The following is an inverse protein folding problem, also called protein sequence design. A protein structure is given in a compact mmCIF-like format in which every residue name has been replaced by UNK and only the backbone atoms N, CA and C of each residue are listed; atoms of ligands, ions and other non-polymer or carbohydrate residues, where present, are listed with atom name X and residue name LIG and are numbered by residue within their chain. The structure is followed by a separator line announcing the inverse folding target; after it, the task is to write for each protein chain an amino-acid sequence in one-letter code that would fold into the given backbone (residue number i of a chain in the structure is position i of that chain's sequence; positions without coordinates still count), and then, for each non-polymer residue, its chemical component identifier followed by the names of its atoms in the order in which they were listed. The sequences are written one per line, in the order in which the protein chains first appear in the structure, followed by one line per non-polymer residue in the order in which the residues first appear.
data_IF_778037556877
#
_entry.id   IF_778037556877
#
_cell.length_a   1.000
_cell.length_b   1.000
_cell.length_c   1.000
_cell.angle_alpha   90.00
_cell.angle_beta   90.00
_cell.angle_gamma   90.00
#
_symmetry.space_group_name_H-M   'P 1'
#
loop_
_entity.id
_entity.type
_entity.pdbx_description
1 polymer ?
#
# COMPACT_ATOMS: atom_id res chain seq x y z
N UNK A 1 -7.13 -14.40 13.42
CA UNK A 1 -8.20 -13.00 14.21
C UNK A 1 -9.35 -13.74 14.20
N UNK A 2 -10.48 -13.22 15.21
CA UNK A 2 -11.50 -13.53 15.60
C UNK A 2 -12.32 -12.19 15.33
N UNK A 3 -13.12 -12.21 14.22
CA UNK A 3 -13.96 -11.06 13.59
C UNK A 3 -15.06 -10.98 14.06
N UNK A 4 -15.44 -11.88 14.76
CA UNK A 4 -16.84 -12.35 15.38
C UNK A 4 -17.32 -11.59 16.67
N UNK A 5 -16.50 -10.65 17.00
CA UNK A 5 -16.57 -9.94 18.37
C UNK A 5 -15.75 -8.27 17.98
N UNK A 6 -15.46 -8.29 16.78
CA UNK A 6 -15.66 -6.61 16.26
C UNK A 6 -17.09 -5.92 15.84
N UNK A 7 -17.49 -4.97 16.36
CA UNK A 7 -18.83 -4.17 15.96
C UNK A 7 -17.86 -2.96 15.22
N UNK A 8 -17.66 -2.88 14.42
CA UNK A 8 -17.40 -2.13 13.29
C UNK A 8 -18.62 -2.04 12.04
N UNK A 9 -18.67 -0.64 11.41
CA UNK A 9 -19.10 -0.67 10.52
C UNK A 9 -18.55 -0.93 9.02
N UNK A 10 -17.07 -0.53 9.05
CA UNK A 10 -16.18 -1.04 8.29
C UNK A 10 -15.44 -1.90 8.50
N UNK A 11 -14.68 -2.79 7.68
CA UNK A 11 -13.18 -3.60 7.77
C UNK A 11 -12.74 -2.51 6.25
N UNK A 12 -10.92 -2.30 7.01
CA UNK A 12 -10.32 -1.76 6.07
C UNK A 12 -9.11 -2.46 5.98
N UNK A 13 -8.68 -3.17 4.93
CA UNK A 13 -6.98 -4.05 4.86
C UNK A 13 -6.21 -3.16 3.61
N UNK A 14 -5.08 -2.66 3.95
CA UNK A 14 -3.91 -2.20 3.08
C UNK A 14 -3.07 -2.93 3.09
N UNK A 15 -3.26 -3.76 1.88
CA UNK A 15 -1.95 -4.58 1.48
C UNK A 15 -0.64 -3.82 0.86
N UNK A 16 0.88 -4.17 0.87
CA UNK A 16 1.99 -3.05 0.17
C UNK A 16 2.13 -4.40 -0.91
N UNK A 17 2.47 -4.46 -1.92
CA UNK A 17 3.12 -5.34 -2.90
C UNK A 17 3.83 -4.87 -3.81
N UNK A 18 4.52 -5.47 -4.84
CA UNK A 18 5.67 -5.09 -5.79
C UNK A 18 5.53 -6.36 -6.89
N UNK A 19 5.33 -5.17 -8.36
CA UNK A 19 5.48 -6.30 -8.85
C UNK A 19 6.63 -5.90 -10.43
N UNK A 20 6.63 -7.59 -11.08
CA UNK A 20 8.21 -6.87 -11.73
C UNK A 20 7.50 -6.26 -12.86
N UNK A 21 8.54 -5.54 -13.44
CA UNK A 21 8.19 -4.71 -14.74
C UNK A 21 9.72 -4.53 -15.54
N UNK A 22 9.63 -5.01 -16.82
CA UNK A 22 11.08 -4.65 -17.18
C UNK A 22 12.25 -5.05 -16.29
N UNK A 23 12.28 -5.92 -15.77
CA UNK A 23 13.75 -6.61 -14.69
C UNK A 23 13.58 -5.72 -13.62
N UNK A 24 12.68 -4.77 -13.49
CA UNK A 24 12.87 -3.83 -11.99
C UNK A 24 11.26 -3.89 -11.71
N UNK A 25 11.43 -3.32 -10.27
CA UNK A 25 10.32 -3.65 -9.39
C UNK A 25 9.37 -2.57 -8.99
N UNK A 26 8.20 -2.23 -9.03
CA UNK A 26 7.12 -1.37 -8.61
C UNK A 26 6.66 -1.77 -7.56
N UNK A 27 6.24 -0.42 -6.62
CA UNK A 27 5.44 -0.58 -5.89
C UNK A 27 4.52 -0.23 -5.70
N UNK A 28 3.30 -0.86 -5.05
CA UNK A 28 1.86 -0.28 -4.85
C UNK A 28 1.27 -0.49 -3.44
N UNK A 29 0.12 -0.34 -3.35
CA UNK A 29 -1.04 -1.02 -1.95
C UNK A 29 -2.03 -1.11 -2.66
N UNK A 30 -2.64 -2.27 -1.84
CA UNK A 30 -4.29 -2.41 -2.58
C UNK A 30 -4.70 -1.76 -1.13
N UNK A 31 -5.98 -1.13 -1.30
CA UNK A 31 -7.06 -1.18 0.05
C UNK A 31 -7.96 -2.07 -0.28
N UNK A 32 -8.91 -3.04 0.69
CA UNK A 32 -9.93 -3.50 0.60
C UNK A 32 -10.56 -2.92 1.85
N UNK A 33 -11.82 -2.36 1.67
CA UNK A 33 -12.96 -1.71 2.39
C UNK A 33 -14.40 -3.04 2.01
N UNK A 34 -14.75 -3.34 3.58
CA UNK A 34 -16.29 -4.47 3.16
C UNK A 34 -16.82 -3.77 4.26
N UNK A 35 -18.10 -4.15 4.24
CA UNK A 35 -19.11 -3.87 5.15
C UNK A 35 -19.79 -5.32 5.42
N UNK A 36 -20.90 -5.03 5.69
CA UNK A 36 -21.50 -6.49 5.36
C UNK A 36 -21.82 -7.09 4.19
N UNK A 37 -22.56 -6.12 3.55
CA UNK A 37 -23.07 -6.29 2.12
C UNK A 37 -22.13 -6.21 0.85
N UNK A 38 -21.01 -5.22 0.74
CA UNK A 38 -20.19 -4.85 0.09
C UNK A 38 -18.81 -4.81 0.00
N UNK A 39 -18.20 -5.28 -0.88
CA UNK A 39 -16.16 -4.90 -0.81
C UNK A 39 -15.95 -3.79 -1.94
N UNK A 40 -15.49 -2.78 -1.42
CA UNK A 40 -15.16 -1.58 -2.27
C UNK A 40 -13.43 -1.99 -2.35
N UNK A 41 -13.31 -1.89 -3.67
CA UNK A 41 -11.44 -2.10 -3.77
C UNK A 41 -10.92 -1.18 -4.87
N UNK A 42 -9.66 -0.84 -3.84
CA UNK A 42 -8.78 0.37 -4.90
C UNK A 42 -7.04 -0.02 -4.82
N UNK A 43 -6.63 0.18 -6.08
CA UNK A 43 -5.02 0.10 -6.09
C UNK A 43 -4.54 1.45 -5.88
N UNK A 44 -3.45 1.75 -5.02
CA UNK A 44 -2.49 2.92 -5.36
C UNK A 44 -2.29 2.91 -6.10
N UNK A 45 -1.58 4.48 -6.75
CA UNK A 45 -0.59 4.52 -8.05
C UNK A 45 0.49 3.95 -7.82
N UNK A 46 1.42 3.24 -8.67
CA UNK A 46 2.93 2.50 -8.47
C UNK A 46 3.84 3.48 -8.55
N UNK A 47 4.66 2.74 -8.05
CA UNK A 47 5.92 3.87 -8.50
C UNK A 47 6.91 2.86 -8.87
N UNK A 48 8.27 2.88 -9.45
CA UNK A 48 9.47 2.30 -9.89
C UNK A 48 10.17 2.15 -8.91
N UNK A 49 11.14 0.94 -8.24
CA UNK A 49 11.90 1.21 -6.78
C UNK A 49 12.93 1.32 -8.06
N UNK A 50 13.99 1.63 -6.88
CA UNK A 50 15.54 1.69 -6.56
C UNK A 50 16.18 0.43 -7.34
N UNK A 51 17.28 0.39 -8.06
CA UNK A 51 17.48 -0.98 -8.65
C UNK A 51 18.22 -1.73 -7.50
N UNK A 52 18.96 -0.81 -6.27
CA UNK A 52 19.37 -1.90 -5.46
C UNK A 52 18.08 -2.80 -4.49
N UNK A 53 16.55 -1.73 -4.45
CA UNK A 53 15.78 -2.31 -3.80
C UNK A 53 15.49 -3.61 -4.24
N UNK A 54 15.55 -3.71 -5.77
CA UNK A 54 14.75 -4.53 -6.94
C UNK A 54 15.73 -5.48 -6.94
N UNK A 55 17.03 -5.69 -6.44
CA UNK A 55 18.34 -7.01 -6.46
C UNK A 55 17.85 -7.38 -5.29
N UNK A 56 17.37 -7.20 -4.08
CA UNK A 56 17.18 -7.27 -2.65
C UNK A 56 16.07 -8.41 -2.48
N UNK A 57 15.00 -7.49 -3.37
CA UNK A 57 13.44 -8.41 -3.43
C UNK A 57 13.65 -9.43 -4.22
N UNK A 58 14.63 -9.83 -6.05
CA UNK A 58 14.92 -10.50 -6.31
C UNK A 58 16.07 -11.60 -5.59
N UNK A 59 16.51 -11.48 -4.33
CA UNK A 59 17.16 -12.27 -3.48
C UNK A 59 16.29 -12.81 -2.26
N UNK A 60 15.27 -12.57 -2.48
CA UNK A 60 14.08 -12.74 -1.37
C UNK A 60 13.50 -12.01 -0.59
N UNK A 61 14.42 -10.50 -0.33
CA UNK A 61 13.93 -9.82 1.15
C UNK A 61 12.40 -9.16 0.65
N UNK A 62 11.82 -8.88 1.74
CA UNK A 62 10.75 -8.10 1.66
C UNK A 62 11.01 -6.74 1.68
N UNK A 63 9.95 -5.45 0.95
CA UNK A 63 10.20 -4.54 0.58
C UNK A 63 10.88 -3.29 1.59
N UNK A 64 10.49 -3.83 2.98
CA UNK A 64 10.30 -3.58 3.95
C UNK A 64 11.39 -3.12 4.47
N UNK A 65 12.44 -4.35 4.26
CA UNK A 65 13.19 -5.14 5.00
C UNK A 65 14.53 -4.49 3.65
N UNK A 66 14.16 -4.33 2.78
CA UNK A 66 14.83 -3.94 1.24
C UNK A 66 15.29 -2.03 1.88
N UNK A 67 14.42 -1.60 1.88
CA UNK A 67 14.28 -0.46 1.97
C UNK A 67 14.85 0.13 3.49
N UNK A 68 14.90 -0.54 4.48
CA UNK A 68 15.63 -0.85 5.42
C UNK A 68 17.77 -0.41 5.10
N UNK A 69 17.81 -1.58 4.51
CA UNK A 69 19.00 -1.91 3.80
C UNK A 69 19.78 -0.54 3.54
N UNK A 70 18.83 -0.09 2.10
CA UNK A 70 19.17 0.46 1.39
C UNK A 70 19.18 2.30 1.61
N UNK A 71 18.35 2.46 2.35
CA UNK A 71 18.17 3.80 2.96
C UNK A 71 19.18 4.20 4.27
N UNK A 72 19.66 2.71 4.90
CA UNK A 72 20.29 2.82 6.01
C UNK A 72 19.03 3.39 7.13
N UNK A 73 18.03 3.26 7.83
CA UNK A 73 17.08 3.68 8.40
C UNK A 73 16.54 2.59 8.79
N UNK A 74 15.94 2.28 10.00
CA UNK A 74 15.07 0.98 11.29
C UNK A 74 13.90 1.60 11.08
N UNK A 75 12.88 0.85 10.52
CA UNK A 75 11.31 1.00 10.32
C UNK A 75 10.97 2.07 9.14
N UNK A 76 11.77 1.88 8.03
CA UNK A 76 11.47 2.84 7.02
C UNK A 76 9.35 2.97 7.56
N UNK A 77 8.98 2.06 7.21
CA UNK A 77 7.51 2.47 7.77
C UNK A 77 7.01 3.09 8.11
N UNK A 78 7.89 3.45 9.10
CA UNK A 78 7.16 4.47 10.26
C UNK A 78 7.66 6.06 9.98
N UNK A 79 8.57 5.85 9.05
CA UNK A 79 9.29 6.79 8.48
C UNK A 79 8.42 7.23 6.89
N UNK A 80 7.23 7.43 6.64
CA UNK A 80 6.76 7.39 5.73
C UNK A 80 6.71 6.66 4.40
N UNK A 81 7.64 5.53 5.07
CA UNK A 81 7.88 4.71 3.90
C UNK A 81 8.73 4.93 2.58
N UNK A 82 9.18 4.05 1.58
CA UNK A 82 9.94 4.61 0.12
C UNK A 82 8.90 5.62 -0.45
N UNK A 83 7.98 5.63 -0.31
CA UNK A 83 7.17 6.78 -0.67
C UNK A 83 7.56 8.28 -0.83
N UNK A 84 7.40 8.25 1.18
CA UNK A 84 8.13 9.30 1.59
C UNK A 84 9.71 9.99 0.97
N UNK A 85 9.95 8.66 1.69
CA UNK A 85 11.64 8.88 0.88
C UNK A 85 12.07 9.39 0.02
N UNK A 86 11.79 8.88 -0.88
CA UNK A 86 11.83 8.73 -2.45
C UNK A 86 11.69 10.00 -2.94
N UNK A 87 10.37 10.67 -2.66
CA UNK A 87 9.56 12.01 -2.88
C UNK A 87 10.04 12.63 -2.53
N UNK A 88 11.14 12.78 -1.48
CA UNK A 88 11.48 14.22 -0.19
C UNK A 88 10.14 14.67 -0.09
N UNK A 89 8.96 13.65 0.78
CA UNK A 89 8.43 14.03 1.22
C UNK A 89 7.40 15.00 0.59
N UNK A 90 7.02 15.28 -0.33
CA UNK A 90 6.31 15.33 -1.50
C UNK A 90 4.95 14.81 -1.42
N UNK A 91 5.20 13.43 -1.67
CA UNK A 91 3.68 12.38 -1.02
C UNK A 91 4.31 12.05 0.26
N UNK A 92 3.56 12.20 1.25
CA UNK A 92 3.79 11.30 2.11
C UNK A 92 3.20 9.70 2.26
N UNK A 93 3.24 8.65 2.93
CA UNK A 93 2.25 7.62 3.41
C UNK A 93 0.95 7.77 3.26
N UNK A 94 0.15 9.01 4.08
CA UNK A 94 -0.85 8.89 4.49
C UNK A 94 -1.87 9.52 2.89
N UNK A 95 -0.81 10.74 2.54
CA UNK A 95 -1.20 10.60 1.04
C UNK A 95 -1.34 9.94 0.24
N UNK A 96 -0.44 9.38 0.04
CA UNK A 96 -0.60 8.10 -1.07
C UNK A 96 -1.44 6.71 -0.51
N UNK A 97 -1.88 7.22 0.54
CA UNK A 97 -2.80 5.77 0.80
C UNK A 97 -4.58 6.22 0.89
N UNK A 98 -5.18 8.00 1.33
CA UNK A 98 -5.94 8.54 1.34
C UNK A 98 -6.60 8.29 -0.06
N UNK A 99 -5.80 8.69 -1.15
CA UNK A 99 -6.32 8.05 -2.85
C UNK A 99 -7.32 7.40 -3.05
N UNK A 100 -6.20 6.11 -2.69
CA UNK A 100 -6.67 4.81 -2.50
C UNK A 100 -8.12 4.67 -1.89
N UNK A 101 -7.91 5.25 -0.33
CA UNK A 101 -9.07 4.84 0.40
C UNK A 101 -10.02 5.49 -0.54
N UNK A 102 -10.43 6.77 -0.45
CA UNK A 102 -11.52 7.58 -1.61
C UNK A 102 -12.39 6.85 -2.60
N UNK A 103 -11.25 5.97 -3.30
CA UNK A 103 -11.52 5.09 -4.35
C UNK A 103 -12.27 3.90 -4.22
N UNK A 104 -11.67 3.30 -3.13
CA UNK A 104 -11.94 2.11 -2.32
C UNK A 104 -14.05 2.34 -2.19
N UNK A 105 -13.74 3.34 -1.42
CA UNK A 105 -15.17 3.64 -0.65
C UNK A 105 -16.22 4.09 -1.70
N UNK A 106 -15.98 4.44 -3.56
CA UNK A 106 -16.72 4.58 -4.64
C UNK A 106 -17.84 3.62 -4.54
N UNK A 107 -18.09 2.40 -4.04
CA UNK A 107 -19.62 1.48 -3.86
C UNK A 107 -20.04 1.84 -2.64
N UNK A 108 -19.47 2.67 -2.06
CA UNK A 108 -20.57 2.91 -0.68
C UNK A 108 -21.07 4.58 -0.97
N UNK A 109 -20.44 5.54 -1.25
CA UNK A 109 -21.04 6.70 -1.76
C UNK A 109 -22.05 6.49 -3.09
N UNK A 110 -21.99 5.28 -3.82
CA UNK A 110 -23.22 5.13 -4.97
C UNK A 110 -23.57 4.02 -4.63
N UNK A 111 -24.14 3.83 -3.46
CA UNK A 111 -24.60 2.24 -3.46
C UNK A 111 -25.46 1.91 -4.35
N UNK A 112 -26.54 2.89 -5.04
CA UNK A 112 -27.91 2.62 -5.95
C UNK A 112 -27.06 2.02 -7.40
N UNK A 113 -25.41 2.38 -7.84
CA UNK A 113 -24.54 1.70 -8.95
C UNK A 113 -24.23 0.70 -8.69
N UNK A 114 -24.19 -0.01 -7.80
CA UNK A 114 -23.33 -0.89 -7.64
C UNK A 114 -23.99 -1.71 -6.30
#
# INVERSE_FOLDING_TARGET
QNIKHLEADYLVSIEGGVDLLDNNYEAFAWIVISDKNKIGKAKTASFALPLKISKLIKQGYELGDADDMVFKRSNSKQQNGAVGILTNNLIDRTEYYVHAIILALIPFTNSKLY
#
